data_IF_195893334308
#
_entry.id   IF_195893334308
#
_cell.length_a   1.000
_cell.length_b   1.000
_cell.length_c   1.000
_cell.angle_alpha   90.00
_cell.angle_beta   90.00
_cell.angle_gamma   90.00
#
_symmetry.space_group_name_H-M   'P 1'
#
loop_
_entity.id
_entity.type
_entity.pdbx_description
1 polymer ?
#
# COMPACT_ATOMS: atom_id res chain seq x y z
N UNK A 1 -4.39 -5.51 -34.25
CA UNK A 1 -4.31 -4.88 -33.09
C UNK A 1 -4.84 -3.22 -33.68
N UNK A 2 -6.07 -2.77 -33.61
CA UNK A 2 -6.87 -1.53 -33.49
C UNK A 2 -5.82 -0.28 -33.09
N UNK A 3 -5.87 1.03 -33.33
CA UNK A 3 -5.11 2.20 -32.73
C UNK A 3 -5.97 2.67 -31.57
N UNK A 4 -7.30 2.29 -31.62
CA UNK A 4 -8.28 2.62 -30.14
C UNK A 4 -8.30 1.30 -29.27
N UNK A 5 -7.94 0.32 -29.82
CA UNK A 5 -7.36 -1.21 -28.63
C UNK A 5 -6.21 -0.54 -28.05
N UNK A 6 -4.94 -0.28 -28.85
CA UNK A 6 -3.95 0.10 -28.39
C UNK A 6 -3.78 1.40 -26.80
N UNK A 7 -4.59 2.04 -27.40
CA UNK A 7 -4.67 3.54 -27.35
C UNK A 7 -5.23 3.05 -25.63
N UNK A 8 -6.66 2.41 -25.83
CA UNK A 8 -7.23 1.36 -24.45
C UNK A 8 -6.13 0.81 -23.45
N UNK A 9 -5.42 0.16 -24.51
CA UNK A 9 -4.05 -1.30 -23.13
C UNK A 9 -3.07 0.15 -22.78
N UNK A 10 -2.42 1.18 -23.74
CA UNK A 10 -1.64 2.41 -22.98
C UNK A 10 -2.18 3.02 -21.88
N UNK A 11 -3.58 3.29 -22.01
CA UNK A 11 -4.28 4.23 -20.97
C UNK A 11 -4.67 3.47 -19.55
N UNK A 12 -4.91 2.05 -20.01
CA UNK A 12 -4.55 1.09 -18.57
C UNK A 12 -3.59 0.86 -17.81
N UNK A 13 -2.46 0.59 -18.58
CA UNK A 13 -1.33 0.34 -18.39
C UNK A 13 -0.77 1.46 -17.06
N UNK A 14 -1.04 2.82 -17.66
CA UNK A 14 -0.83 4.02 -17.10
C UNK A 14 -1.29 4.22 -15.60
N UNK A 15 -2.87 4.05 -15.68
CA UNK A 15 -3.88 3.61 -14.57
C UNK A 15 -3.80 2.76 -13.53
N UNK A 16 -2.51 1.37 -14.06
CA UNK A 16 -2.26 0.58 -13.14
C UNK A 16 -1.03 1.07 -12.55
N UNK A 17 0.22 1.58 -13.43
CA UNK A 17 1.14 2.07 -12.86
C UNK A 17 0.90 3.22 -11.81
N UNK A 18 0.27 3.97 -11.58
CA UNK A 18 -0.14 5.07 -10.97
C UNK A 18 -0.67 4.35 -9.32
N UNK A 19 -1.55 3.39 -10.04
CA UNK A 19 -2.22 2.80 -8.76
C UNK A 19 -0.77 1.98 -7.72
N UNK A 20 -0.05 1.05 -8.66
CA UNK A 20 1.10 0.54 -7.44
C UNK A 20 1.63 1.06 -6.82
N UNK A 21 1.83 2.57 -7.25
CA UNK A 21 2.44 3.24 -6.60
C UNK A 21 1.74 4.07 -5.63
N UNK A 22 0.75 4.32 -5.88
CA UNK A 22 -0.08 4.61 -4.88
C UNK A 22 0.09 3.39 -3.48
N UNK A 23 -0.17 2.52 -3.82
CA UNK A 23 -0.40 1.21 -2.97
C UNK A 23 0.97 0.78 -2.46
N UNK A 24 1.90 1.11 -3.01
CA UNK A 24 3.34 0.65 -2.73
C UNK A 24 3.77 1.81 -1.87
N UNK A 25 4.04 3.36 -1.90
CA UNK A 25 3.95 4.48 -1.11
C UNK A 25 3.33 4.12 0.52
N UNK A 26 1.60 3.59 0.32
CA UNK A 26 0.60 3.58 1.27
C UNK A 26 1.06 2.61 2.52
N UNK A 27 1.75 1.68 1.68
CA UNK A 27 2.43 0.32 2.36
C UNK A 27 3.71 0.73 3.45
N UNK A 28 5.11 1.06 2.59
CA UNK A 28 5.97 1.83 3.00
C UNK A 28 5.75 2.55 4.69
N UNK A 29 4.72 3.80 4.30
CA UNK A 29 3.95 4.27 5.10
C UNK A 29 3.67 3.70 6.42
N UNK A 30 2.35 2.89 6.20
CA UNK A 30 2.34 1.94 7.25
C UNK A 30 3.09 0.84 7.72
N UNK A 31 3.90 0.42 7.03
CA UNK A 31 5.22 -0.32 7.75
C UNK A 31 5.80 0.48 8.60
N UNK A 32 6.27 1.93 8.43
CA UNK A 32 7.38 2.69 9.19
C UNK A 32 6.19 3.18 10.81
N UNK A 33 4.54 3.40 10.29
CA UNK A 33 4.26 3.79 11.34
C UNK A 33 4.07 2.22 12.87
N UNK A 34 4.19 1.41 12.18
CA UNK A 34 4.29 -0.36 12.70
C UNK A 34 5.70 -0.07 13.71
N UNK A 35 6.95 0.05 12.89
CA UNK A 35 8.10 -0.16 13.79
C UNK A 35 7.94 0.92 14.68
N UNK A 36 6.97 2.45 14.31
CA UNK A 36 7.51 3.71 15.39
C UNK A 36 6.44 3.52 16.00
N UNK A 37 5.68 2.58 16.46
CA UNK A 37 4.76 2.15 17.32
C UNK A 37 5.83 1.09 18.36
N UNK A 38 6.01 0.03 17.40
CA UNK A 38 6.91 -1.24 17.91
C UNK A 38 8.21 -0.87 18.93
N UNK A 39 8.25 -0.88 18.46
CA UNK A 39 10.12 -0.48 19.08
C UNK A 39 9.64 0.12 20.16
N UNK A 40 9.23 1.72 20.60
CA UNK A 40 8.87 2.56 21.69
C UNK A 40 8.28 1.30 22.39
N UNK A 41 7.23 0.44 21.89
CA UNK A 41 6.44 -0.33 23.04
C UNK A 41 6.94 -1.35 23.51
N UNK A 42 8.16 -2.23 22.45
CA UNK A 42 8.75 -3.07 23.30
C UNK A 42 9.94 -2.37 24.57
N UNK A 43 10.77 -1.27 24.47
CA UNK A 43 11.60 -0.95 25.13
C UNK A 43 10.44 -0.28 26.46
N UNK A 44 9.52 0.10 26.38
CA UNK A 44 8.75 0.94 27.90
C UNK A 44 8.23 -0.67 28.06
N UNK A 45 7.79 -1.75 27.58
CA UNK A 45 7.39 -2.68 28.28
C UNK A 45 8.69 -3.34 29.22
N UNK A 46 9.95 -3.55 28.20
CA UNK A 46 11.23 -3.94 29.16
C UNK A 46 11.22 -3.74 30.33
N UNK A 47 11.41 -1.78 30.08
CA UNK A 47 12.05 -0.71 31.19
C UNK A 47 10.72 -1.15 32.33
N UNK A 48 9.37 -1.22 31.70
CA UNK A 48 8.49 -1.60 33.08
C UNK A 48 8.31 -2.76 33.73
N UNK A 49 9.16 -4.01 33.23
CA UNK A 49 8.99 -5.16 33.68
C UNK A 49 10.31 -4.97 34.53
N UNK A 50 11.47 -4.51 34.35
CA UNK A 50 12.48 -3.94 34.95
C UNK A 50 12.30 -3.46 36.23
N UNK A 51 11.50 -2.49 36.29
CA UNK A 51 11.16 -1.30 37.15
C UNK A 51 10.46 -1.79 37.99
N UNK A 52 9.76 -3.05 38.36
CA UNK A 52 9.22 -4.01 39.29
C UNK A 52 10.14 -4.65 40.15
N UNK A 53 11.45 -4.82 39.83
CA UNK A 53 12.28 -5.30 40.40
C UNK A 53 13.05 -4.54 40.98
N UNK A 54 13.28 -2.99 40.44
CA UNK A 54 14.47 -1.99 41.06
C UNK A 54 13.75 -1.36 42.69
N UNK A 55 15.01 -1.45 43.24
CA UNK A 55 14.71 -0.42 44.34
C UNK A 55 14.94 0.91 44.33
N UNK A 56 13.66 1.36 43.81
CA UNK A 56 13.70 3.30 43.85
C UNK A 56 13.31 3.90 44.78
N UNK A 57 14.01 4.82 44.81
CA UNK A 57 13.27 5.93 45.93
C UNK A 57 11.91 6.43 46.05
N UNK A 58 12.05 6.03 47.52
CA UNK A 58 10.04 7.00 47.17
C UNK A 58 9.53 8.29 46.44
N UNK A 59 10.37 9.05 45.94
CA UNK A 59 9.86 9.99 44.94
C UNK A 59 10.05 9.52 43.47
N UNK A 60 10.50 8.33 43.18
CA UNK A 60 10.81 8.14 42.09
C UNK A 60 9.48 6.55 41.72
N UNK A 61 8.98 6.60 43.21
CA UNK A 61 8.00 5.13 42.63
C UNK A 61 7.00 5.54 41.37
N UNK A 62 6.25 6.85 41.10
CA UNK A 62 5.80 7.05 40.25
C UNK A 62 5.96 6.63 38.45
N UNK A 63 7.71 6.70 38.50
CA UNK A 63 8.07 6.78 37.11
C UNK A 63 7.58 5.23 37.06
N UNK A 64 7.22 4.07 37.93
CA UNK A 64 7.24 2.73 37.25
C UNK A 64 5.55 2.76 36.51
N UNK A 65 4.79 3.09 37.45
CA UNK A 65 3.37 3.30 36.76
C UNK A 65 3.40 4.46 35.63
N UNK A 66 4.19 5.36 35.25
CA UNK A 66 3.67 5.86 34.41
C UNK A 66 4.28 5.42 32.79
N UNK A 67 5.31 4.59 32.81
CA UNK A 67 6.20 3.88 31.98
C UNK A 67 5.07 2.68 31.45
N UNK A 68 4.55 2.02 32.55
CA UNK A 68 3.79 0.65 32.51
C UNK A 68 2.38 1.16 31.58
N UNK A 69 2.12 2.26 31.80
CA UNK A 69 0.65 3.27 31.38
C UNK A 69 0.85 3.10 30.01
N UNK A 70 2.00 4.08 29.99
CA UNK A 70 2.80 4.14 28.26
C UNK A 70 2.69 2.78 27.40
N UNK A 71 3.08 1.51 28.27
CA UNK A 71 3.16 0.76 27.47
C UNK A 71 2.34 0.10 27.01
N UNK A 72 1.12 -0.14 27.81
CA UNK A 72 -0.33 -0.74 27.75
C UNK A 72 -0.74 0.12 26.66
N UNK A 73 -0.84 1.78 26.68
CA UNK A 73 -1.22 3.00 25.11
C UNK A 73 -0.82 2.49 24.35
N UNK A 74 0.58 1.82 24.43
CA UNK A 74 1.15 1.78 23.25
C UNK A 74 0.83 0.49 22.24
N UNK A 75 0.38 -0.73 23.47
CA UNK A 75 -0.16 -2.29 22.74
C UNK A 75 -1.12 -2.08 22.11
N UNK A 76 -2.09 -1.43 22.60
CA UNK A 76 -3.73 -0.88 22.26
C UNK A 76 -3.15 0.24 21.02
N UNK A 77 -2.80 0.89 21.04
CA UNK A 77 -2.50 1.58 19.47
C UNK A 77 -2.21 0.33 18.87
N UNK A 78 -1.15 -0.50 18.90
CA UNK A 78 -0.50 -1.19 18.00
C UNK A 78 -1.35 -2.23 17.46
N UNK A 79 -2.56 -2.77 18.21
CA UNK A 79 -3.48 -3.27 18.45
C UNK A 79 -4.42 -3.08 17.43
N UNK A 80 -5.13 -2.18 17.99
CA UNK A 80 -6.22 -1.17 16.94
C UNK A 80 -6.08 -0.99 15.70
N UNK A 81 -4.88 -0.60 15.28
CA UNK A 81 -4.26 0.14 14.31
C UNK A 81 -3.92 -0.78 13.22
N UNK A 82 -2.98 -1.87 13.62
CA UNK A 82 -2.84 -2.74 12.94
C UNK A 82 -1.73 -2.66 11.38
N UNK A 83 -1.41 -1.93 11.90
CA UNK A 83 -0.48 -0.82 10.70
C UNK A 83 0.80 -2.22 9.90
N UNK A 84 1.07 -3.33 10.07
CA UNK A 84 1.36 -4.33 9.51
C UNK A 84 0.52 -5.07 8.78
N UNK A 85 -0.84 -5.33 9.08
CA UNK A 85 -1.87 -5.87 8.14
C UNK A 85 -2.31 -4.76 7.29
N UNK A 86 -2.53 -3.63 7.53
CA UNK A 86 -2.46 -2.74 6.46
C UNK A 86 -1.19 -2.23 5.49
N UNK A 87 -0.02 -2.24 5.85
CA UNK A 87 1.06 -2.90 4.73
C UNK A 87 0.96 -4.11 3.97
N UNK A 88 0.95 -5.07 4.63
CA UNK A 88 0.77 -6.31 3.73
C UNK A 88 -0.48 -6.39 2.88
N UNK A 89 -1.85 -5.88 3.26
CA UNK A 89 -2.48 -5.41 2.36
C UNK A 89 -2.35 -4.48 0.97
N UNK A 90 -1.83 -3.32 1.45
CA UNK A 90 -1.07 -2.57 0.33
C UNK A 90 -0.19 -2.61 -0.04
N UNK A 91 1.10 -4.19 -0.19
CA UNK A 91 1.78 -4.48 -0.64
C UNK A 91 0.89 -5.46 -1.47
N UNK A 92 0.18 -6.52 -1.45
CA UNK A 92 -0.35 -7.31 -1.89
C UNK A 92 -1.44 -6.27 -3.43
N UNK A 93 -2.27 -5.36 -3.40
CA UNK A 93 -2.80 -4.48 -3.91
C UNK A 93 -1.50 -4.00 -5.04
N UNK A 94 -0.40 -3.61 -4.74
CA UNK A 94 0.84 -2.87 -5.71
C UNK A 94 1.42 -4.29 -6.20
N UNK A 95 1.29 -5.21 -5.65
CA UNK A 95 2.23 -6.25 -6.64
C UNK A 95 0.56 -6.63 -7.72
N UNK A 96 -0.60 -6.59 -7.54
CA UNK A 96 -1.40 -7.28 -7.71
C UNK A 96 -1.72 -5.89 -9.43
N UNK A 97 -1.31 -4.97 -9.01
CA UNK A 97 -1.07 -4.14 -10.18
C UNK A 97 -0.45 -4.08 -11.10
N UNK A 98 1.12 -4.34 -10.44
CA UNK A 98 2.22 -4.91 -11.27
C UNK A 98 1.72 -5.73 -12.11
N UNK A 99 1.69 -7.10 -12.07
CA UNK A 99 1.23 -7.75 -12.75
C UNK A 99 0.40 -8.02 -13.88
N UNK A 100 -1.08 -6.83 -13.73
CA UNK A 100 -1.74 -6.56 -14.24
C UNK A 100 -0.70 -5.71 -15.47
N UNK A 101 0.13 -4.61 -14.93
CA UNK A 101 0.71 -3.73 -15.92
C UNK A 101 1.93 -4.49 -16.66
N UNK A 102 2.19 -5.55 -15.75
CA UNK A 102 3.39 -6.56 -17.16
C UNK A 102 2.67 -6.92 -17.99
N UNK A 103 0.86 -7.65 -17.64
CA UNK A 103 0.13 -8.30 -19.02
C UNK A 103 -0.12 -7.45 -19.84
N UNK A 104 -0.08 -6.10 -18.94
CA UNK A 104 -0.50 -5.18 -20.55
C UNK A 104 0.93 -4.65 -21.57
N UNK A 105 1.72 -4.41 -21.07
CA UNK A 105 3.15 -4.32 -21.44
C UNK A 105 2.95 -5.65 -22.10
N UNK A 106 3.49 -6.75 -22.29
CA UNK A 106 3.53 -8.10 -23.08
C UNK A 106 2.49 -7.83 -24.20
N UNK A 107 1.53 -7.41 -24.62
CA UNK A 107 0.31 -7.38 -25.54
C UNK A 107 0.70 -5.95 -26.13
N UNK A 108 1.37 -4.94 -25.39
CA UNK A 108 2.03 -3.70 -26.58
C UNK A 108 3.31 -4.10 -27.50
N UNK A 109 4.23 -5.20 -26.85
CA UNK A 109 5.41 -5.66 -27.33
C UNK A 109 5.13 -6.50 -28.68
N UNK A 110 3.97 -7.98 -27.72
CA UNK A 110 3.86 -8.37 -29.02
C UNK A 110 2.04 -8.52 -29.29
N UNK A 111 2.26 -7.92 -30.19
CA UNK A 111 0.27 -7.89 -30.49
C UNK A 111 -0.38 -9.35 -30.44
N UNK A 112 -1.44 -9.59 -29.84
CA UNK A 112 -2.25 -10.96 -30.29
C UNK A 112 -3.14 -10.54 -31.80
N UNK A 113 -3.63 -11.55 -32.34
CA UNK A 113 -4.14 -11.83 -33.30
C UNK A 113 -5.63 -11.70 -33.02
N UNK A 114 -6.16 -10.54 -34.33
CA UNK A 114 -7.71 -9.87 -33.48
C UNK A 114 -8.74 -10.40 -33.12
N UNK A 115 -9.06 -11.51 -33.33
CA UNK A 115 -9.76 -12.16 -32.49
C UNK A 115 -9.50 -13.05 -31.10
N UNK A 116 -8.34 -13.26 -30.93
CA UNK A 116 -7.55 -13.95 -29.58
C UNK A 116 -7.66 -12.01 -28.39
N UNK A 117 -7.29 -11.15 -29.28
CA UNK A 117 -7.48 -10.04 -28.87
C UNK A 117 -8.30 -8.96 -28.00
N UNK A 118 -9.64 -9.51 -29.02
CA UNK A 118 -10.88 -9.53 -27.83
C UNK A 118 -11.25 -10.25 -26.33
N UNK A 119 -10.94 -11.35 -26.64
CA UNK A 119 -11.09 -12.29 -25.74
C UNK A 119 -10.28 -11.65 -24.16
N UNK A 120 -8.73 -11.60 -24.52
CA UNK A 120 -8.17 -11.27 -23.72
C UNK A 120 -8.22 -9.84 -23.25
N UNK A 121 -9.34 -8.79 -23.89
CA UNK A 121 -9.16 -7.67 -23.22
C UNK A 121 -10.35 -7.23 -22.25
N UNK A 122 -11.31 -8.65 -22.78
CA UNK A 122 -12.26 -8.92 -22.02
C UNK A 122 -12.08 -9.11 -20.45
N UNK A 123 -11.22 -10.22 -20.42
CA UNK A 123 -10.66 -11.01 -19.71
C UNK A 123 -10.21 -9.84 -18.57
N UNK A 124 -8.84 -9.38 -19.18
CA UNK A 124 -8.63 -8.00 -18.79
C UNK A 124 -9.32 -7.12 -17.93
N UNK A 125 -10.24 -6.82 -18.86
CA UNK A 125 -11.12 -5.88 -17.56
C UNK A 125 -11.82 -6.57 -16.75
N UNK A 126 -11.92 -7.86 -16.71
CA UNK A 126 -12.52 -8.51 -15.17
C UNK A 126 -11.11 -8.75 -14.18
N UNK A 127 -10.54 -8.84 -14.84
CA UNK A 127 -8.86 -9.09 -13.82
C UNK A 127 -8.85 -7.39 -13.17
N UNK A 128 -9.04 -6.77 -14.11
CA UNK A 128 -8.46 -4.83 -13.62
C UNK A 128 -10.11 -4.57 -12.82
N UNK A 129 -10.86 -4.96 -12.67
CA UNK A 129 -12.07 -4.62 -11.68
C UNK A 129 -12.25 -5.49 -10.43
N UNK A 130 -11.79 -6.98 -10.97
CA UNK A 130 -11.05 -7.73 -9.50
C UNK A 130 -10.00 -7.32 -8.84
N UNK A 131 -9.30 -7.02 -9.34
CA UNK A 131 -8.03 -5.81 -8.21
C UNK A 131 -8.32 -4.68 -7.50
N UNK A 132 -9.43 -4.25 -8.71
CA UNK A 132 -9.73 -2.83 -7.85
C UNK A 132 -10.70 -3.05 -6.96
N UNK A 133 -11.25 -4.30 -6.88
CA UNK A 133 -12.86 -4.41 -5.76
C UNK A 133 -11.85 -4.73 -4.82
N UNK A 134 -10.96 -5.75 -4.32
CA UNK A 134 -9.91 -6.36 -3.25
C UNK A 134 -9.27 -5.44 -2.75
N UNK A 135 -9.08 -3.97 -3.62
CA UNK A 135 -7.99 -3.17 -3.17
C UNK A 135 -8.32 -2.11 -2.29
N UNK A 136 -7.54 -2.10 -1.10
CA UNK A 136 -7.86 -1.62 0.01
C UNK A 136 -7.72 0.17 -0.37
N UNK A 137 -8.50 1.49 0.86
CA UNK A 137 -8.63 2.98 0.11
C UNK A 137 -7.15 3.10 -0.01
N UNK A 138 -6.23 3.94 -0.92
CA UNK A 138 -5.30 4.18 -0.46
C UNK A 138 -4.73 5.52 0.17
N UNK A 139 -4.22 5.69 0.74
CA UNK A 139 -3.94 7.34 1.41
C UNK A 139 -4.16 8.32 0.18
N UNK A 140 -4.93 9.44 0.76
CA UNK A 140 -5.12 10.82 -0.20
C UNK A 140 -3.42 11.53 -0.76
N UNK A 141 -2.40 11.57 0.38
CA UNK A 141 -1.20 11.97 -0.29
C UNK A 141 -0.41 10.68 -0.96
N UNK A 142 -0.67 9.67 -0.86
CA UNK A 142 0.04 8.86 -1.84
C UNK A 142 -0.69 8.79 -3.05
N UNK A 143 -1.70 8.81 -3.33
CA UNK A 143 -3.02 8.88 -4.42
C UNK A 143 -1.76 10.33 -5.15
N UNK A 144 -1.77 11.66 -4.34
CA UNK A 144 -1.18 12.68 -4.82
C UNK A 144 0.21 12.83 -5.14
N UNK A 145 0.92 11.79 -4.85
CA UNK A 145 2.25 11.77 -5.07
C UNK A 145 2.25 10.60 -6.28
N UNK A 146 1.74 9.40 -5.72
CA UNK A 146 1.88 8.75 -7.41
C UNK A 146 1.02 9.21 -8.40
N UNK A 147 0.04 10.49 -8.71
CA UNK A 147 -0.81 11.38 -9.99
C UNK A 147 0.82 12.33 -10.12
N UNK A 148 1.52 12.86 -9.74
CA UNK A 148 2.51 13.72 -9.62
C UNK A 148 3.45 13.03 -10.55
N UNK A 149 3.45 11.63 -10.28
CA UNK A 149 4.54 10.74 -10.82
C UNK A 149 4.11 10.51 -11.91
N UNK A 150 2.83 9.88 -12.09
CA UNK A 150 2.63 9.41 -13.30
C UNK A 150 1.50 10.38 -14.60
N UNK A 151 2.05 12.23 -14.25
CA UNK A 151 1.30 12.64 -14.29
C UNK A 151 1.19 13.10 -16.35
N UNK A 152 2.95 13.23 -16.59
CA UNK A 152 2.95 12.90 -17.99
C UNK A 152 2.40 11.68 -18.79
N UNK A 153 2.96 10.73 -18.19
CA UNK A 153 2.33 9.21 -18.89
C UNK A 153 0.91 9.20 -18.98
N UNK A 154 0.20 9.76 -18.11
CA UNK A 154 -1.31 9.63 -18.33
C UNK A 154 -1.79 10.68 -18.61
N UNK A 155 -1.44 11.67 -18.67
CA UNK A 155 -1.55 12.88 -20.16
C UNK A 155 -1.93 12.38 -21.14
N UNK A 156 -0.43 11.90 -21.33
CA UNK A 156 -0.01 11.04 -23.48
C UNK A 156 -1.02 9.93 -23.64
N UNK A 157 -1.19 9.17 -22.21
CA UNK A 157 -2.16 7.91 -22.49
C UNK A 157 -4.06 8.27 -22.51
N UNK A 158 -4.17 9.35 -21.74
CA UNK A 158 -5.33 9.63 -21.13
C UNK A 158 -5.75 10.86 -22.11
N UNK A 159 -6.55 10.89 -23.76
CA UNK A 159 -7.04 11.69 -24.47
C UNK A 159 -8.56 11.82 -23.48
N UNK A 160 -8.63 12.88 -22.74
CA UNK A 160 -9.64 13.58 -22.02
C UNK A 160 -10.67 13.22 -23.16
N UNK A 161 -11.58 12.77 -22.76
CA UNK A 161 -12.87 12.76 -23.55
C UNK A 161 -13.58 14.55 -22.62
#
# INVERSE_FOLDING_TARGET
MSPEQEKLIRKWRARSKRSQIAHHDSAIWAQRFHFCLGIPLVIASTVSAALIYATLSVEYKWVTSVVSLCAVILASLQTFLSFSEKSSSHRNAACRYRDLKEDLELVLLQPLEDNDLDKWLKDMKEKRSNVSAISPSVYGWSWRSAKKETQEENDNNSVRN
#
